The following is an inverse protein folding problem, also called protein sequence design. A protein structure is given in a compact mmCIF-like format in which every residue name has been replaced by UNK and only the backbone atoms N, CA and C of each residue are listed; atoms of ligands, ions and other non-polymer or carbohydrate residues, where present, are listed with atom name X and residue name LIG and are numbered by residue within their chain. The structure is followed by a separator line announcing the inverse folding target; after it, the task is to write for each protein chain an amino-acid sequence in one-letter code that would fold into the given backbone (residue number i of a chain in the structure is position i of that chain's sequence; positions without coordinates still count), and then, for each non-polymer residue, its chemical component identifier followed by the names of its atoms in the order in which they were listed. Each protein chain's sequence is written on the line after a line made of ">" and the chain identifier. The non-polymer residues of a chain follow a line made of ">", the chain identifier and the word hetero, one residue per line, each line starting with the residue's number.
data_IF_963470947387
#
_entry.id   IF_963470947387
#
_cell.length_a   1.000
_cell.length_b   1.000
_cell.length_c   1.000
_cell.angle_alpha   90.00
_cell.angle_beta   90.00
_cell.angle_gamma   90.00
#
_symmetry.space_group_name_H-M   'P 1'
#
loop_
_entity.id
_entity.type
_entity.pdbx_description
1 polymer ?
#
# COMPACT_ATOMS: atom_id res chain seq x y z
N UNK A 1 18.10 -5.98 -26.75
CA UNK A 1 17.38 -5.56 -25.90
C UNK A 1 15.58 -6.11 -25.70
N UNK A 2 15.10 -6.60 -25.25
CA UNK A 2 13.61 -7.13 -25.62
C UNK A 2 12.95 -6.21 -24.45
N UNK A 3 11.69 -6.11 -25.01
CA UNK A 3 10.47 -6.13 -24.06
C UNK A 3 9.18 -6.91 -24.09
N UNK A 4 9.35 -7.21 -22.77
CA UNK A 4 7.88 -7.84 -22.68
C UNK A 4 6.56 -7.31 -22.10
N UNK A 5 5.61 -6.77 -22.73
CA UNK A 5 4.27 -5.97 -22.42
C UNK A 5 3.31 -6.69 -21.86
N UNK A 6 2.58 -6.46 -20.71
CA UNK A 6 1.87 -7.11 -19.89
C UNK A 6 0.68 -5.57 -20.15
N UNK A 7 -0.95 -5.32 -20.20
CA UNK A 7 -1.72 -4.36 -20.20
C UNK A 7 -2.80 -4.66 -19.42
N UNK A 8 -3.58 -3.86 -18.88
CA UNK A 8 -4.79 -3.62 -18.71
C UNK A 8 -5.45 -2.55 -18.79
N UNK A 9 -6.86 -2.76 -19.64
CA UNK A 9 -7.44 -1.69 -20.36
C UNK A 9 -9.10 -2.05 -20.28
N UNK A 10 -9.71 -1.18 -19.42
CA UNK A 10 -11.61 -1.49 -19.45
C UNK A 10 -11.84 -1.35 -21.42
N UNK A 11 -11.53 -0.68 -21.99
CA UNK A 11 -12.30 -0.64 -23.33
C UNK A 11 -11.51 -1.96 -23.81
N UNK A 12 -11.04 -2.88 -24.12
CA UNK A 12 -10.38 -4.05 -24.23
C UNK A 12 -11.13 -5.24 -23.33
N UNK A 13 -11.43 -5.08 -22.43
CA UNK A 13 -11.94 -6.24 -21.48
C UNK A 13 -10.52 -7.23 -21.06
N UNK A 14 -8.71 -6.25 -20.94
CA UNK A 14 -7.80 -6.99 -20.89
C UNK A 14 -7.67 -6.80 -19.18
N UNK A 15 -6.78 -7.48 -19.13
CA UNK A 15 -6.58 -8.28 -17.34
C UNK A 15 -5.30 -8.93 -17.00
N UNK A 16 -4.66 -7.99 -17.24
CA UNK A 16 -3.14 -7.86 -17.13
C UNK A 16 -2.71 -8.97 -18.41
N UNK A 17 -3.27 -8.79 -19.16
CA UNK A 17 -2.76 -9.67 -20.20
C UNK A 17 -1.44 -9.60 -21.04
N UNK A 18 -0.83 -10.87 -21.39
CA UNK A 18 0.36 -10.97 -22.05
C UNK A 18 0.55 -10.19 -23.65
N UNK A 19 1.09 -9.43 -24.26
CA UNK A 19 1.06 -8.88 -25.31
C UNK A 19 1.86 -9.45 -25.71
N UNK A 20 3.06 -9.95 -25.14
CA UNK A 20 4.13 -10.67 -25.30
C UNK A 20 5.55 -10.18 -25.79
N UNK A 21 6.52 -10.44 -26.49
CA UNK A 21 7.94 -9.77 -26.52
C UNK A 21 7.73 -9.19 -27.69
N UNK A 22 8.42 -8.03 -27.58
CA UNK A 22 8.93 -7.37 -28.84
C UNK A 22 10.45 -6.68 -28.58
N UNK A 23 11.20 -6.45 -29.87
CA UNK A 23 12.45 -6.20 -30.11
C UNK A 23 12.48 -4.64 -29.98
N UNK A 24 13.46 -4.07 -29.40
CA UNK A 24 13.83 -2.79 -29.79
C UNK A 24 14.40 -2.47 -30.46
N UNK A 25 14.52 -1.81 -31.23
CA UNK A 25 14.86 -0.97 -32.50
C UNK A 25 16.17 0.03 -32.34
N UNK A 26 17.46 -0.08 -33.02
CA UNK A 26 18.57 0.70 -32.49
C UNK A 26 17.99 2.29 -33.18
N UNK A 27 18.11 3.10 -32.02
CA UNK A 27 17.55 4.96 -32.75
C UNK A 27 18.76 5.10 -33.83
N UNK A 28 17.75 5.45 -35.08
CA UNK A 28 18.46 5.81 -36.28
C UNK A 28 19.19 6.98 -36.05
N UNK A 29 19.74 7.83 -35.24
CA UNK A 29 20.36 8.95 -35.52
C UNK A 29 21.14 9.32 -34.21
N UNK A 30 22.79 9.76 -34.15
CA UNK A 30 23.06 10.03 -33.05
C UNK A 30 22.70 11.50 -32.82
N UNK A 31 23.36 11.77 -31.30
CA UNK A 31 23.29 12.64 -30.59
C UNK A 31 23.77 14.45 -31.49
N UNK A 32 24.52 13.87 -32.35
CA UNK A 32 25.02 14.88 -33.02
C UNK A 32 24.61 15.39 -34.62
N UNK A 33 23.76 14.27 -34.75
CA UNK A 33 22.58 15.05 -36.16
C UNK A 33 21.36 14.83 -35.96
N UNK A 34 20.87 15.61 -34.82
CA UNK A 34 20.09 15.78 -34.42
C UNK A 34 19.40 16.83 -35.00
N UNK A 35 18.68 16.51 -35.95
CA UNK A 35 17.80 17.49 -36.59
C UNK A 35 16.63 17.40 -35.81
N UNK A 36 15.97 18.59 -34.97
CA UNK A 36 14.75 18.33 -34.45
C UNK A 36 14.14 17.87 -35.43
N UNK A 37 13.09 16.82 -35.48
CA UNK A 37 12.10 16.20 -36.42
C UNK A 37 10.79 16.34 -35.77
N UNK A 38 10.12 16.84 -36.12
CA UNK A 38 8.34 16.71 -36.06
C UNK A 38 8.47 15.39 -35.08
N UNK A 39 8.58 14.53 -35.32
CA UNK A 39 8.72 13.48 -34.90
C UNK A 39 8.64 13.52 -33.51
N UNK A 40 10.17 14.21 -32.51
CA UNK A 40 10.29 14.42 -31.16
C UNK A 40 9.09 14.77 -30.57
N UNK A 41 8.33 15.85 -31.29
CA UNK A 41 7.21 16.46 -30.65
C UNK A 41 5.60 16.15 -31.12
N UNK A 42 5.74 14.98 -32.17
CA UNK A 42 4.68 14.71 -32.45
C UNK A 42 4.55 13.25 -31.87
N UNK A 43 5.59 12.12 -31.91
CA UNK A 43 5.49 11.22 -30.95
C UNK A 43 5.91 11.66 -29.01
N UNK A 44 4.90 11.14 -28.62
CA UNK A 44 4.91 11.35 -26.97
C UNK A 44 6.09 10.27 -26.26
N UNK A 45 7.35 11.29 -26.59
CA UNK A 45 8.31 10.38 -26.06
C UNK A 45 8.81 10.31 -24.44
N UNK A 46 8.73 8.85 -24.55
CA UNK A 46 9.31 8.77 -22.55
C UNK A 46 10.49 8.02 -22.85
N UNK A 47 11.45 8.53 -22.13
CA UNK A 47 12.77 8.50 -21.97
C UNK A 47 13.24 7.98 -20.49
N UNK A 48 13.91 6.56 -20.78
CA UNK A 48 14.10 6.01 -19.71
C UNK A 48 15.58 6.36 -19.61
N UNK A 49 15.88 7.03 -17.26
CA UNK A 49 17.34 6.56 -17.42
C UNK A 49 17.91 5.84 -16.24
N UNK A 50 18.57 4.57 -16.32
CA UNK A 50 18.20 3.60 -15.65
C UNK A 50 19.98 3.88 -15.01
N UNK A 51 20.75 5.01 -15.07
CA UNK A 51 21.88 5.11 -14.47
C UNK A 51 21.68 6.21 -13.35
N UNK A 52 20.52 7.03 -13.40
CA UNK A 52 19.73 8.06 -12.27
C UNK A 52 18.85 7.08 -11.32
N UNK A 53 19.45 6.61 -10.25
CA UNK A 53 18.95 5.92 -9.23
C UNK A 53 18.14 6.82 -8.24
N UNK A 54 17.00 6.24 -7.70
CA UNK A 54 16.94 7.10 -6.04
C UNK A 54 15.93 5.85 -5.35
N UNK A 55 15.39 6.14 -4.31
CA UNK A 55 14.71 4.91 -3.32
C UNK A 55 14.74 3.89 -3.70
N UNK A 56 14.75 2.58 -2.67
CA UNK A 56 15.06 1.31 -3.02
C UNK A 56 13.10 1.55 -2.57
N UNK A 57 12.26 0.63 -3.55
CA UNK A 57 11.12 -0.05 -2.86
C UNK A 57 11.00 -0.84 -2.37
N UNK A 58 10.01 -1.34 -0.94
CA UNK A 58 9.97 -2.37 -0.09
C UNK A 58 8.78 -3.18 -0.17
N UNK A 59 7.68 -3.27 -1.42
CA UNK A 59 6.77 -3.99 -1.48
C UNK A 59 5.32 -3.54 -1.71
N UNK A 60 4.46 -4.01 -1.82
CA UNK A 60 2.92 -4.29 -2.42
C UNK A 60 2.45 -4.51 -1.39
N UNK A 61 1.39 -4.13 -0.51
CA UNK A 61 0.38 -5.35 0.26
C UNK A 61 -1.00 -4.83 0.08
N UNK A 62 -1.87 -5.59 0.81
CA UNK A 62 -3.06 -5.74 1.38
C UNK A 62 -3.20 -5.65 2.87
N UNK A 63 -4.64 -4.99 3.36
CA UNK A 63 -4.96 -5.48 4.75
C UNK A 63 -5.92 -6.44 5.31
N UNK A 64 -5.15 -7.27 5.75
CA UNK A 64 -5.63 -8.68 6.43
C UNK A 64 -6.63 -7.90 7.61
N UNK A 65 -7.49 -7.33 7.68
CA UNK A 65 -8.65 -7.11 8.19
C UNK A 65 -9.25 -8.43 9.25
N UNK A 66 -9.58 -8.12 10.70
CA UNK A 66 -10.73 -9.28 10.88
C UNK A 66 -12.01 -9.37 10.23
N UNK A 67 -12.38 -8.53 9.55
CA UNK A 67 -13.33 -8.65 8.24
C UNK A 67 -12.75 -9.48 6.68
N UNK A 68 -11.40 -9.39 6.92
CA UNK A 68 -10.85 -9.74 5.35
C UNK A 68 -10.56 -11.29 5.60
N UNK A 69 -10.09 -11.47 6.92
CA UNK A 69 -9.96 -12.98 7.85
C UNK A 69 -10.62 -13.94 7.93
N UNK A 70 -12.27 -13.18 8.41
CA UNK A 70 -13.76 -14.01 8.67
C UNK A 70 -14.21 -14.49 7.46
N UNK A 71 -13.86 -13.65 6.38
CA UNK A 71 -14.68 -13.72 5.31
C UNK A 71 -13.65 -15.16 4.54
N UNK A 72 -12.29 -14.63 4.12
CA UNK A 72 -11.31 -15.88 4.26
C UNK A 72 -12.08 -17.39 4.83
N UNK A 73 -11.92 -17.66 5.95
CA UNK A 73 -12.21 -18.67 6.82
C UNK A 73 -13.34 -19.39 6.61
N UNK A 74 -14.54 -18.40 6.05
CA UNK A 74 -15.91 -18.82 5.58
C UNK A 74 -16.27 -19.53 4.03
N UNK A 75 -15.00 -19.36 3.60
CA UNK A 75 -14.99 -19.86 2.14
C UNK A 75 -14.46 -21.65 1.98
N UNK A 76 -14.85 -21.96 0.88
CA UNK A 76 -13.91 -23.35 0.60
C UNK A 76 -12.37 -23.44 0.49
N UNK A 77 -12.30 -24.32 1.01
CA UNK A 77 -10.27 -24.73 0.64
C UNK A 77 -9.96 -24.39 -0.40
N UNK A 78 -10.57 -24.72 -1.79
CA UNK A 78 -10.15 -24.41 -2.89
C UNK A 78 -10.48 -22.83 -3.43
N UNK A 79 -10.82 -22.39 -2.71
CA UNK A 79 -11.94 -20.79 -3.08
C UNK A 79 -10.70 -20.02 -1.97
N UNK A 80 -10.23 -20.54 -1.13
CA UNK A 80 -8.77 -19.79 0.04
C UNK A 80 -8.03 -20.07 -0.83
N UNK A 81 -7.42 -21.27 -1.25
CA UNK A 81 -5.74 -21.12 -2.25
C UNK A 81 -6.48 -20.48 -3.31
N UNK A 82 -7.61 -20.25 -4.27
CA UNK A 82 -7.38 -19.19 -5.21
C UNK A 82 -7.02 -17.82 -4.58
N UNK A 83 -7.84 -17.38 -3.48
CA UNK A 83 -7.40 -15.95 -2.95
C UNK A 83 -6.28 -15.95 -2.57
N UNK A 84 -5.53 -16.71 -1.91
CA UNK A 84 -4.05 -16.72 -1.61
C UNK A 84 -3.36 -16.60 -2.60
N UNK A 85 -3.25 -17.38 -3.64
CA UNK A 85 -2.62 -17.61 -4.71
C UNK A 85 -2.81 -16.13 -5.47
N UNK A 86 -3.82 -15.64 -5.57
CA UNK A 86 -4.25 -14.04 -6.81
C UNK A 86 -3.86 -13.53 -5.54
N UNK A 87 -3.58 -13.10 -4.36
CA UNK A 87 -2.43 -12.12 -4.01
C UNK A 87 -1.33 -12.93 -3.64
N UNK A 88 -0.51 -13.26 -3.20
CA UNK A 88 0.54 -13.67 -2.94
C UNK A 88 1.15 -14.53 -3.99
N UNK A 89 0.89 -15.24 -4.63
CA UNK A 89 2.01 -15.66 -6.10
C UNK A 89 2.28 -14.63 -6.68
N UNK A 90 3.39 -14.70 -7.27
CA UNK A 90 4.19 -14.03 -7.97
C UNK A 90 3.85 -14.31 -9.68
N UNK A 91 4.06 -15.69 -9.62
CA UNK A 91 3.82 -16.07 -11.04
C UNK A 91 2.37 -16.51 -11.36
N UNK A 92 1.24 -16.51 -10.34
CA UNK A 92 -0.14 -17.18 -11.15
C UNK A 92 -1.19 -15.46 -10.70
N UNK A 93 -0.66 -14.92 -9.33
CA UNK A 93 -0.63 -13.93 -8.90
C UNK A 93 -0.77 -12.35 -9.09
N UNK A 94 -0.67 -11.00 -8.70
CA UNK A 94 -0.27 -9.91 -8.14
C UNK A 94 0.83 -9.77 -7.66
N UNK A 95 1.18 -11.12 -6.98
CA UNK A 95 2.89 -10.51 -6.58
C UNK A 95 3.11 -9.87 -4.89
N UNK A 96 1.90 -9.61 -4.12
CA UNK A 96 1.95 -8.90 -3.01
C UNK A 96 3.28 -9.53 -1.62
N UNK A 97 3.51 -9.09 -0.81
CA UNK A 97 5.08 -9.46 -0.36
C UNK A 97 4.52 -8.89 1.34
N UNK A 98 3.79 -8.15 1.29
CA UNK A 98 3.22 -7.07 2.03
C UNK A 98 1.69 -7.71 3.37
N UNK A 99 1.74 -7.31 4.22
CA UNK A 99 0.12 -7.43 4.79
C UNK A 99 0.30 -6.54 5.77
N UNK A 100 -0.88 -5.95 5.97
CA UNK A 100 -1.54 -5.31 7.03
C UNK A 100 -2.31 -5.66 8.05
N UNK A 101 -2.27 -5.29 9.29
CA UNK A 101 -3.02 -5.68 10.41
C UNK A 101 -3.33 -4.99 11.10
N UNK A 102 -5.01 -5.32 11.84
CA UNK A 102 -5.34 -4.18 13.06
C UNK A 102 -4.45 -4.87 14.12
N UNK A 103 -4.12 -3.70 15.12
CA UNK A 103 -3.64 -4.06 16.69
C UNK A 103 -5.35 -4.03 17.53
N UNK A 104 -5.99 -5.01 18.01
CA UNK A 104 -6.53 -5.15 18.22
C UNK A 104 -8.28 -4.89 17.35
N UNK A 105 -9.58 -4.19 18.11
CA UNK A 105 -10.22 -4.00 16.82
C UNK A 105 -10.31 -2.63 15.85
N UNK A 106 -11.02 -3.10 14.97
CA UNK A 106 -10.69 -1.67 13.87
C UNK A 106 -12.42 -1.76 13.36
N UNK A 107 -12.57 -0.55 12.27
CA UNK A 107 -14.16 -0.33 11.67
C UNK A 107 -14.75 -1.28 10.91
N UNK A 108 -13.21 -2.33 10.44
CA UNK A 108 -13.61 -3.81 9.64
C UNK A 108 -13.39 -4.48 10.37
N UNK A 109 -14.20 -4.73 11.64
CA UNK A 109 -14.42 -6.31 12.38
C UNK A 109 -15.89 -6.24 12.73
N UNK A 110 -16.02 -7.36 13.86
CA UNK A 110 -16.75 -8.11 14.04
C UNK A 110 -18.03 -7.39 15.17
N UNK A 111 -16.99 -6.75 15.95
CA UNK A 111 -17.33 -5.86 17.37
C UNK A 111 -16.04 -5.25 18.02
N UNK A 112 -16.17 -4.11 18.70
CA UNK A 112 -14.79 -3.61 19.48
C UNK A 112 -14.70 -4.22 20.39
N UNK A 113 -13.01 -4.18 20.57
CA UNK A 113 -12.26 -5.21 21.81
C UNK A 113 -11.08 -4.62 21.96
N UNK A 114 -10.18 -5.57 23.23
CA UNK A 114 -9.29 -5.29 22.89
C UNK A 114 -8.49 -6.26 23.97
N UNK A 115 -6.93 -6.90 23.85
CA UNK A 115 -6.86 -8.19 24.38
C UNK A 115 -7.02 -8.18 25.80
N UNK A 116 -7.20 -6.75 26.38
CA UNK A 116 -6.55 -7.15 28.44
C UNK A 116 -8.15 -6.66 28.64
N UNK A 117 -8.49 -7.27 30.02
CA UNK A 117 -10.13 -6.89 30.37
C UNK A 117 -9.57 -5.43 30.95
N UNK A 118 -11.10 -4.86 30.95
CA UNK A 118 -11.21 -3.28 31.54
C UNK A 118 -10.68 -3.22 32.98
N UNK A 119 -9.50 -2.24 32.92
CA UNK A 119 -9.23 -1.85 34.05
C UNK A 119 -7.57 -2.62 34.79
N UNK A 120 -7.63 -3.47 33.69
CA UNK A 120 -6.01 -4.18 33.76
C UNK A 120 -5.01 -3.39 33.23
N UNK A 121 -3.86 -2.86 34.87
CA UNK A 121 -3.30 -2.11 34.37
C UNK A 121 -1.75 -3.04 34.62
N UNK A 122 -1.64 -4.45 34.65
CA UNK A 122 -0.74 -4.98 34.88
C UNK A 122 -0.55 -5.91 33.69
N UNK A 123 -1.62 -6.02 32.54
CA UNK A 123 -1.55 -6.94 31.30
C UNK A 123 -1.75 -8.50 31.72
N UNK A 124 -1.43 -8.34 32.75
CA UNK A 124 -2.03 -10.33 33.12
C UNK A 124 -3.30 -11.01 32.32
N UNK A 125 -4.25 -10.14 32.36
CA UNK A 125 -5.16 -10.47 31.10
C UNK A 125 -5.20 -10.74 29.73
N UNK A 126 -4.12 -10.67 29.44
CA UNK A 126 -3.56 -10.39 27.58
C UNK A 126 -4.26 -11.79 26.79
N UNK A 127 -5.26 -11.72 26.30
CA UNK A 127 -5.98 -12.69 25.47
C UNK A 127 -5.52 -13.00 24.15
N UNK A 128 -5.24 -13.46 23.04
CA UNK A 128 -4.67 -13.53 21.81
C UNK A 128 -5.90 -14.03 21.23
N UNK A 129 -6.24 -14.99 21.99
CA UNK A 129 -7.32 -16.30 21.78
C UNK A 129 -8.56 -15.55 20.38
N UNK A 130 -8.35 -14.32 20.00
CA UNK A 130 -9.68 -13.76 18.95
C UNK A 130 -8.10 -13.79 17.82
N UNK A 131 -7.15 -13.53 17.64
CA UNK A 131 -6.59 -13.71 16.12
C UNK A 131 -5.92 -14.84 15.83
N UNK A 132 -6.24 -16.04 16.93
CA UNK A 132 -5.84 -17.26 16.50
C UNK A 132 -7.25 -17.83 15.88
N UNK A 133 -8.64 -17.20 16.00
CA UNK A 133 -9.75 -17.90 14.90
C UNK A 133 -9.55 -17.29 13.36
N UNK A 134 -9.22 -16.12 12.94
CA UNK A 134 -8.76 -16.61 11.88
C UNK A 134 -7.80 -15.44 10.91
N UNK A 135 -7.52 -14.21 11.62
CA UNK A 135 -6.28 -13.32 11.05
C UNK A 135 -4.94 -14.22 11.26
N UNK A 136 -4.46 -15.03 12.39
CA UNK A 136 -3.38 -15.40 12.32
C UNK A 136 -3.09 -16.73 11.42
N UNK A 137 -4.51 -17.91 11.31
CA UNK A 137 -4.42 -18.67 10.17
C UNK A 137 -4.34 -18.04 8.66
N UNK A 138 -5.13 -16.96 8.39
CA UNK A 138 -5.00 -16.72 6.97
C UNK A 138 -3.46 -15.98 6.57
N UNK A 139 -2.78 -15.23 7.90
CA UNK A 139 -1.60 -15.26 7.70
C UNK A 139 -0.40 -16.01 7.72
N UNK A 140 -0.58 -17.30 8.20
CA UNK A 140 0.09 -18.70 8.18
C UNK A 140 0.22 -19.24 6.72
N UNK A 141 -0.85 -18.81 6.24
CA UNK A 141 -1.46 -19.51 5.05
C UNK A 141 -0.42 -18.83 4.02
N UNK A 142 -0.89 -17.22 4.07
CA UNK A 142 -0.42 -17.01 3.34
C UNK A 142 1.21 -16.84 3.24
N UNK A 143 1.95 -16.91 3.86
CA UNK A 143 3.40 -17.22 4.33
C UNK A 143 3.89 -18.31 3.01
N UNK A 144 2.98 -19.01 3.12
CA UNK A 144 2.86 -20.42 1.84
C UNK A 144 3.49 -19.93 0.79
N UNK A 145 2.92 -18.73 -0.01
CA UNK A 145 2.99 -17.88 -0.79
C UNK A 145 4.28 -17.11 -1.10
N UNK A 146 3.89 -16.39 0.28
CA UNK A 146 5.12 -15.23 0.42
C UNK A 146 5.90 -15.32 1.53
N UNK A 147 7.05 -16.78 1.54
CA UNK A 147 8.10 -17.01 2.30
C UNK A 147 8.59 -15.70 3.68
N UNK A 148 9.28 -14.50 2.38
CA UNK A 148 9.15 -13.54 3.44
C UNK A 148 8.31 -12.34 3.18
N UNK A 149 6.79 -12.99 3.77
CA UNK A 149 5.95 -12.19 4.04
C UNK A 149 6.09 -10.75 5.43
N UNK A 150 6.10 -9.50 5.11
CA UNK A 150 6.57 -8.67 6.52
C UNK A 150 5.08 -8.07 6.26
N UNK A 151 5.00 -8.02 7.79
CA UNK A 151 3.29 -7.61 8.74
C UNK A 151 3.25 -6.09 9.28
N UNK A 152 2.92 -5.55 8.81
CA UNK A 152 2.82 -4.01 9.69
C UNK A 152 1.08 -4.23 10.30
N UNK A 153 1.81 -3.91 11.82
CA UNK A 153 0.18 -3.87 12.92
C UNK A 153 0.47 -2.88 12.82
N UNK A 154 -1.04 -1.70 12.88
CA UNK A 154 -1.67 -0.73 13.23
C UNK A 154 -2.17 -0.84 14.23
N UNK A 155 -2.87 0.05 16.06
CA UNK A 155 -3.56 0.44 16.35
C UNK A 155 -4.54 1.08 16.13
N UNK A 156 -5.75 0.97 16.15
CA UNK A 156 -6.85 2.30 16.10
C UNK A 156 -7.59 3.22 17.25
N UNK A 157 -7.35 2.10 18.55
CA UNK A 157 -7.41 2.53 19.39
C UNK A 157 -6.88 2.23 20.99
N UNK A 158 -6.61 2.45 22.10
CA UNK A 158 -5.91 1.71 23.04
C UNK A 158 -7.30 1.59 23.95
N UNK A 159 -7.11 0.45 24.28
CA UNK A 159 -8.50 0.19 25.58
C UNK A 159 -8.82 1.31 26.38
N UNK A 160 -10.19 1.11 26.31
CA UNK A 160 -10.62 2.55 26.32
C UNK A 160 -10.56 3.09 27.56
N UNK A 161 -10.36 2.42 28.70
CA UNK A 161 -9.65 2.98 30.35
C UNK A 161 -8.41 3.47 30.08
N UNK A 162 -8.18 3.43 28.98
CA UNK A 162 -6.43 4.17 29.19
C UNK A 162 -6.63 5.32 28.26
N UNK A 163 -8.03 5.80 28.10
CA UNK A 163 -8.58 6.93 27.48
C UNK A 163 -9.25 8.14 28.10
N UNK A 164 -8.91 9.32 27.80
CA UNK A 164 -9.53 10.19 28.77
C UNK A 164 -11.44 10.31 28.66
N UNK A 165 -12.06 9.86 27.47
CA UNK A 165 -13.10 9.68 27.54
C UNK A 165 -13.75 8.30 27.96
N UNK A 166 -13.04 8.01 27.75
CA UNK A 166 -13.52 6.52 28.08
C UNK A 166 -14.20 5.40 27.18
N UNK A 167 -13.97 5.63 25.82
CA UNK A 167 -14.38 5.14 24.41
C UNK A 167 -13.62 4.55 23.66
N UNK A 168 -13.56 3.34 22.72
CA UNK A 168 -13.11 3.23 21.50
C UNK A 168 -13.22 4.33 20.48
N UNK A 169 -13.81 5.26 20.74
CA UNK A 169 -13.84 6.06 19.76
C UNK A 169 -13.33 8.04 19.69
N UNK A 170 -12.86 8.31 19.50
CA UNK A 170 -12.58 9.25 19.78
C UNK A 170 -11.13 9.64 20.80
N UNK A 171 -11.39 10.60 21.79
CA UNK A 171 -10.57 10.93 22.90
C UNK A 171 -9.11 10.79 22.65
N UNK A 172 -8.68 10.80 23.71
CA UNK A 172 -6.72 11.11 23.97
C UNK A 172 -6.09 10.06 24.87
N UNK A 173 -5.25 9.32 24.67
CA UNK A 173 -4.26 8.41 25.50
C UNK A 173 -4.23 9.27 26.58
N UNK A 174 -4.21 8.99 27.99
CA UNK A 174 -4.08 9.49 28.81
C UNK A 174 -2.58 9.44 29.05
N UNK A 175 -1.94 10.21 30.06
CA UNK A 175 0.04 10.52 29.87
C UNK A 175 0.56 9.45 30.69
N UNK A 176 -0.37 8.71 31.62
CA UNK A 176 -0.22 7.78 33.04
C UNK A 176 -0.12 6.62 31.92
N UNK A 177 -1.01 6.40 31.05
CA UNK A 177 -1.18 5.42 30.33
C UNK A 177 -0.03 5.11 28.79
N UNK A 178 0.95 5.92 28.98
CA UNK A 178 1.90 5.61 27.72
C UNK A 178 2.86 4.63 27.72
N UNK A 179 3.33 4.46 29.11
CA UNK A 179 4.06 3.44 29.40
C UNK A 179 3.71 1.77 29.46
N UNK A 180 2.21 2.09 29.37
CA UNK A 180 1.15 0.49 29.35
C UNK A 180 0.91 0.40 28.40
N UNK A 181 0.92 0.94 27.44
CA UNK A 181 -0.04 0.98 26.04
C UNK A 181 1.42 0.90 25.26
N UNK A 182 2.59 1.48 25.31
CA UNK A 182 4.05 0.71 24.83
C UNK A 182 4.35 -1.02 24.96
N UNK A 183 3.95 -1.35 26.42
CA UNK A 183 4.24 -2.40 26.76
C UNK A 183 2.82 -3.83 26.23
N UNK A 184 1.62 -2.75 26.14
CA UNK A 184 0.31 -3.75 25.53
C UNK A 184 0.76 -3.84 23.87
N UNK A 185 1.62 -2.84 23.16
CA UNK A 185 2.32 -3.05 21.80
C UNK A 185 3.01 -4.04 21.53
N UNK A 186 3.98 -3.88 22.81
CA UNK A 186 5.26 -4.97 22.66
C UNK A 186 4.58 -6.66 22.97
N UNK A 187 3.55 -6.68 23.76
CA UNK A 187 3.01 -8.01 23.88
C UNK A 187 2.37 -8.28 22.46
N UNK A 188 1.84 -7.50 22.01
CA UNK A 188 1.12 -8.00 20.54
C UNK A 188 2.28 -8.59 19.65
N UNK A 189 3.52 -7.63 19.08
CA UNK A 189 4.35 -8.26 18.76
C UNK A 189 5.00 -9.47 19.14
N UNK A 190 4.84 -10.33 20.57
CA UNK A 190 5.49 -11.40 21.17
C UNK A 190 4.83 -12.33 20.92
N UNK A 191 3.51 -12.30 21.21
CA UNK A 191 2.05 -13.01 20.80
C UNK A 191 1.98 -13.20 19.43
N UNK A 192 2.44 -12.67 18.27
CA UNK A 192 2.46 -12.41 16.79
C UNK A 192 3.80 -13.83 17.08
N UNK A 193 4.72 -13.35 17.18
CA UNK A 193 6.18 -13.96 16.85
C UNK A 193 5.83 -15.18 17.73
N UNK A 194 5.09 -15.49 18.69
CA UNK A 194 5.19 -16.77 18.75
C UNK A 194 4.23 -17.99 18.80
N UNK A 195 3.39 -17.27 17.00
CA UNK A 195 2.63 -17.51 16.54
C UNK A 195 3.35 -17.54 14.86
N UNK A 196 4.60 -17.37 15.11
CA UNK A 196 5.49 -17.66 13.83
C UNK A 196 4.92 -16.75 12.50
N UNK A 197 4.56 -15.78 13.32
CA UNK A 197 4.15 -14.17 12.55
C UNK A 197 5.49 -12.89 12.87
N UNK A 198 6.05 -12.87 12.24
CA UNK A 198 6.93 -11.77 12.40
C UNK A 198 6.44 -10.29 11.76
N UNK A 199 6.11 -9.31 12.99
CA UNK A 199 5.56 -7.85 12.92
C UNK A 199 6.89 -7.58 12.33
N UNK A 200 7.10 -6.79 11.27
CA UNK A 200 8.02 -6.25 10.53
C UNK A 200 8.31 -4.22 10.72
N UNK A 201 7.08 -3.79 11.04
CA UNK A 201 6.73 -2.75 11.34
C UNK A 201 5.19 -2.59 11.87
N UNK A 202 5.31 -1.64 12.94
CA UNK A 202 4.14 -0.99 13.38
C UNK A 202 3.85 0.69 13.40
N UNK A 203 2.89 1.04 13.34
CA UNK A 203 2.25 2.01 13.55
C UNK A 203 1.35 2.55 15.13
N UNK A 204 1.68 3.23 15.74
CA UNK A 204 1.26 2.82 17.17
C UNK A 204 0.29 3.47 17.49
N UNK A 205 -0.64 4.45 16.15
CA UNK A 205 -2.05 5.11 16.33
C UNK A 205 -2.18 5.02 14.51
N UNK A 206 -3.61 4.39 14.40
CA UNK A 206 -4.72 4.93 12.55
C UNK A 206 -4.99 6.04 13.00
N UNK A 207 -4.68 6.83 12.23
CA UNK A 207 -5.48 8.53 11.99
C UNK A 207 -5.46 8.99 12.88
N UNK A 208 -4.35 9.85 13.63
CA UNK A 208 -4.19 10.08 14.89
C UNK A 208 -4.68 11.74 14.69
N UNK A 209 -5.60 12.17 13.90
CA UNK A 209 -6.00 13.48 13.57
C UNK A 209 -7.51 13.73 13.30
N UNK A 210 -8.16 12.24 13.29
CA UNK A 210 -9.63 12.39 12.78
C UNK A 210 -10.29 11.78 14.17
N UNK A 211 -11.11 12.25 15.16
CA UNK A 211 -12.41 11.14 16.02
C UNK A 211 -13.54 10.65 15.19
N UNK A 212 -13.06 9.29 14.86
CA UNK A 212 -13.82 8.40 13.72
C UNK A 212 -15.23 8.59 15.05
N UNK A 213 -16.53 7.65 13.97
CA UNK A 213 -17.28 6.73 14.77
C UNK A 213 -17.21 5.60 15.19
N UNK A 214 -15.82 4.90 14.77
CA UNK A 214 -15.37 3.52 15.04
C UNK A 214 -14.06 3.43 15.42
N UNK A 215 -13.69 2.82 16.05
CA UNK A 215 -12.25 3.27 17.01
C UNK A 215 -11.07 4.40 16.69
N UNK A 216 -10.84 4.70 17.42
CA UNK A 216 -10.05 6.10 16.88
C UNK A 216 -9.07 6.56 18.26
N UNK A 217 -8.33 7.41 17.71
CA UNK A 217 -7.79 8.01 19.12
C UNK A 217 -6.74 8.60 18.51
N UNK A 218 -7.18 10.59 19.08
CA UNK A 218 -6.56 11.37 18.28
C UNK A 218 -5.23 12.13 19.47
N UNK A 219 -4.16 12.05 18.74
CA UNK A 219 -2.75 12.86 19.23
C UNK A 219 -2.04 13.72 18.66
N UNK A 220 -1.72 14.92 18.93
CA UNK A 220 -1.01 15.97 18.39
C UNK A 220 0.74 15.46 18.01
N UNK A 221 1.05 15.88 17.55
CA UNK A 221 2.85 15.54 17.30
C UNK A 221 3.46 15.13 18.59
N UNK A 222 3.20 16.32 19.36
CA UNK A 222 4.19 16.38 20.81
C UNK A 222 3.37 15.23 21.11
N UNK A 223 2.20 14.45 21.43
CA UNK A 223 1.90 13.39 21.95
C UNK A 223 2.18 12.33 21.48
N UNK A 224 2.12 11.80 20.12
CA UNK A 224 2.95 10.95 19.47
C UNK A 224 5.21 10.53 20.07
N UNK A 225 5.22 12.31 20.45
CA UNK A 225 6.86 12.11 20.18
C UNK A 225 6.58 11.50 21.79
N UNK A 226 5.78 12.00 22.90
CA UNK A 226 6.13 11.20 24.11
C UNK A 226 5.71 9.72 24.44
N UNK A 227 4.85 9.36 23.84
CA UNK A 227 4.92 7.64 23.39
C UNK A 227 5.54 7.21 22.60
N UNK A 228 6.40 7.62 21.86
CA UNK A 228 7.44 7.02 20.90
C UNK A 228 8.86 6.99 22.58
N UNK A 229 9.02 7.90 23.13
CA UNK A 229 10.08 7.92 23.88
C UNK A 229 10.18 6.71 24.96
N UNK A 230 8.44 6.32 25.13
CA UNK A 230 8.17 4.79 25.86
C UNK A 230 8.01 3.44 24.78
N UNK A 231 7.66 3.76 23.78
CA UNK A 231 7.51 2.74 23.09
C UNK A 231 8.87 2.41 22.21
N UNK A 232 9.65 3.31 22.06
CA UNK A 232 11.24 2.89 21.66
C UNK A 232 11.90 2.22 22.14
N UNK A 233 12.23 2.08 23.59
CA UNK A 233 12.69 1.55 24.33
C UNK A 233 12.39 -0.11 24.91
N UNK A 234 10.84 0.03 24.76
CA UNK A 234 9.68 -1.24 24.82
C UNK A 234 10.04 -2.29 23.56
N UNK A 235 10.32 -1.48 22.34
CA UNK A 235 10.77 -2.55 21.32
C UNK A 235 11.88 -2.95 21.26
N UNK A 236 12.98 -2.22 21.86
CA UNK A 236 14.40 -3.02 22.01
C UNK A 236 14.52 -4.49 21.97
N UNK A 237 15.36 -4.93 20.88
CA UNK A 237 15.25 -6.46 21.22
C UNK A 237 14.99 -7.32 20.51
N UNK A 238 13.32 -6.42 19.25
CA UNK A 238 13.27 -6.84 18.18
C UNK A 238 13.78 -5.77 16.72
N UNK A 239 13.24 -6.31 15.74
CA UNK A 239 13.36 -5.69 14.37
C UNK A 239 12.72 -5.21 14.15
N UNK A 240 11.45 -4.67 15.10
CA UNK A 240 10.54 -4.02 14.66
C UNK A 240 10.43 -2.23 14.08
N UNK A 241 9.63 -1.76 12.95
CA UNK A 241 9.97 -0.72 12.95
C UNK A 241 8.95 0.19 12.99
N UNK A 242 9.56 1.72 13.41
CA UNK A 242 7.70 2.26 13.88
C UNK A 242 8.20 3.69 12.90
N UNK A 243 6.89 3.46 12.40
CA UNK A 243 6.03 4.47 11.49
C UNK A 243 4.90 5.02 12.62
N UNK A 244 5.77 6.05 11.97
CA UNK A 244 4.49 7.72 12.68
C UNK A 244 3.37 8.14 11.88
N UNK A 245 2.23 8.52 12.44
CA UNK A 245 1.53 9.97 11.46
C UNK A 245 0.45 8.68 10.94
N UNK A 246 0.65 7.79 10.29
CA UNK A 246 -0.64 6.80 9.63
C UNK A 246 -1.73 7.49 9.31
N UNK A 247 -1.78 8.61 8.66
CA UNK A 247 -3.29 9.59 8.06
C UNK A 247 -2.92 10.19 6.83
N UNK A 248 -3.89 10.89 6.61
CA UNK A 248 -3.66 11.73 5.09
C UNK A 248 -2.48 12.37 4.75
N UNK A 249 -1.97 12.48 3.78
CA UNK A 249 -0.91 13.45 2.63
C UNK A 249 -0.94 14.54 3.23
N UNK A 250 -1.74 15.74 3.57
CA UNK A 250 -1.95 16.63 3.64
C UNK A 250 -1.29 17.48 5.19
N UNK A 251 -0.59 16.83 5.45
CA UNK A 251 0.38 17.35 6.85
C UNK A 251 1.22 16.74 6.87
N UNK A 252 1.81 15.37 6.38
CA UNK A 252 3.14 14.56 6.07
C UNK A 252 4.20 14.95 6.87
N UNK A 253 4.58 16.41 5.54
CA UNK A 253 5.71 16.98 5.98
C UNK A 253 5.91 17.36 7.20
N UNK A 254 4.93 18.35 7.96
CA UNK A 254 4.77 19.30 9.22
C UNK A 254 4.81 18.12 10.32
N UNK A 255 4.08 16.95 10.12
CA UNK A 255 4.61 15.91 10.80
C UNK A 255 5.90 15.48 11.03
N UNK A 256 6.54 14.76 9.75
CA UNK A 256 7.95 14.21 9.75
C UNK A 256 8.26 15.21 10.44
N UNK A 257 8.35 16.56 10.05
CA UNK A 257 9.36 17.81 10.47
C UNK A 257 9.45 17.69 12.09
N UNK A 258 8.11 17.68 12.56
CA UNK A 258 8.00 17.46 14.43
C UNK A 258 9.45 16.06 14.73
N UNK A 259 8.63 15.14 14.13
CA UNK A 259 9.63 14.20 14.64
C UNK A 259 10.93 13.94 14.35
N UNK A 260 11.47 14.21 13.24
CA UNK A 260 12.91 13.78 12.97
C UNK A 260 13.39 14.94 13.27
N UNK A 261 13.14 16.60 13.84
CA UNK A 261 13.81 17.47 14.57
C UNK A 261 14.09 17.33 15.97
N UNK A 262 13.39 16.27 16.89
CA UNK A 262 14.17 15.54 17.85
C UNK A 262 14.54 14.87 17.61
N UNK A 263 16.01 14.57 18.05
CA UNK A 263 16.85 13.43 17.80
C UNK A 263 16.33 12.22 19.10
N UNK A 264 15.57 12.53 20.21
CA UNK A 264 15.51 11.65 21.15
C UNK A 264 14.23 10.58 20.36
N UNK A 265 13.76 11.35 19.42
CA UNK A 265 12.13 10.65 19.02
C UNK A 265 12.88 9.78 17.49
N UNK A 266 13.51 10.70 16.92
CA UNK A 266 14.45 10.58 15.28
C UNK A 266 14.89 8.86 15.48
N UNK A 267 15.83 8.77 16.30
CA UNK A 267 16.59 7.57 16.43
C UNK A 267 15.53 6.08 16.46
N UNK A 268 14.05 6.50 16.90
CA UNK A 268 13.44 5.16 17.13
C UNK A 268 12.47 4.92 15.83
N UNK A 269 12.67 5.94 15.24
CA UNK A 269 10.91 6.46 13.80
C UNK A 269 11.85 6.05 12.29
N UNK A 270 11.65 5.24 11.61
CA UNK A 270 12.14 4.73 10.76
C UNK A 270 11.80 5.44 9.30
N UNK A 271 10.54 6.04 9.37
CA UNK A 271 9.81 6.65 8.59
C UNK A 271 8.02 7.15 9.09
N UNK A 272 7.60 7.81 8.60
CA UNK A 272 6.33 8.50 8.42
C UNK A 272 5.52 7.27 7.40
N UNK A 273 4.21 7.40 7.85
CA UNK A 273 2.99 6.41 6.85
C UNK A 273 1.69 7.66 6.56
N UNK A 274 1.46 7.27 5.47
CA UNK A 274 0.32 8.21 4.89
C UNK A 274 -0.72 7.46 4.23
N UNK A 275 -2.16 7.82 4.56
CA UNK A 275 -3.32 7.52 3.70
C UNK A 275 -3.75 8.30 2.55
N UNK A 276 -4.60 7.90 1.28
CA UNK A 276 -4.80 8.69 0.29
C UNK A 276 -6.16 9.74 0.53
N UNK A 277 -7.06 9.45 1.48
CA UNK A 277 -7.96 9.84 1.23
C UNK A 277 -8.40 11.60 1.24
N UNK A 278 -7.11 12.44 1.21
CA UNK A 278 -7.27 13.54 0.90
C UNK A 278 -6.43 14.20 -0.33
N UNK A 279 -6.51 13.17 -1.60
CA UNK A 279 -5.63 13.35 -2.70
C UNK A 279 -4.78 13.54 -2.86
N UNK A 280 -3.79 13.72 -4.14
CA UNK A 280 -2.67 13.59 -4.25
C UNK A 280 -1.78 13.80 -3.59
N UNK A 281 -1.60 15.62 -3.26
CA UNK A 281 -0.47 15.92 -2.05
C UNK A 281 0.88 15.23 -1.88
N UNK A 282 1.49 14.80 -3.47
CA UNK A 282 2.34 14.28 -4.07
C UNK A 282 3.62 15.05 -3.66
N UNK A 283 3.31 16.61 -3.33
CA UNK A 283 4.76 17.60 -2.71
C UNK A 283 5.36 17.09 -1.38
N UNK A 284 4.04 16.98 -0.37
CA UNK A 284 4.14 16.76 0.88
C UNK A 284 5.28 15.35 1.14
N UNK A 285 5.22 14.28 0.31
CA UNK A 285 6.16 12.74 0.36
C UNK A 285 7.49 13.31 -0.23
N UNK A 286 7.57 14.26 -1.25
CA UNK A 286 8.60 15.01 -1.69
C UNK A 286 9.37 15.91 -0.73
N UNK A 287 8.69 16.56 -0.07
CA UNK A 287 9.07 17.88 0.52
C UNK A 287 10.52 16.55 1.81
N UNK A 288 8.89 15.20 2.45
CA UNK A 288 10.14 14.54 3.92
C UNK A 288 10.96 14.01 2.99
N UNK A 289 11.24 13.16 1.86
CA UNK A 289 12.38 12.91 1.39
C UNK A 289 13.56 13.85 0.80
N UNK A 290 13.32 14.89 0.48
CA UNK A 290 14.29 15.96 0.46
C UNK A 290 14.97 16.86 1.46
N UNK A 291 14.26 16.98 2.75
CA UNK A 291 14.47 17.53 4.10
C UNK A 291 15.15 16.31 4.70
N UNK A 292 14.84 14.74 5.19
CA UNK A 292 14.75 13.80 5.48
C UNK A 292 15.14 12.36 4.65
N UNK A 293 16.41 12.60 4.01
CA UNK A 293 16.22 11.09 2.41
C UNK A 293 16.75 10.04 3.30
N UNK A 294 17.50 10.27 4.46
CA UNK A 294 17.38 8.16 5.41
C UNK A 294 15.92 7.70 5.96
N UNK A 295 15.01 8.96 5.78
CA UNK A 295 13.79 8.52 6.39
C UNK A 295 12.95 7.83 5.06
N UNK A 296 11.80 7.05 5.53
CA UNK A 296 11.31 5.80 4.39
C UNK A 296 9.71 7.17 5.12
N UNK A 297 9.31 6.91 3.82
CA UNK A 297 8.06 7.52 3.67
C UNK A 297 6.56 5.85 3.23
N UNK A 298 5.76 5.61 3.61
CA UNK A 298 5.08 4.15 3.25
C UNK A 298 3.08 5.09 3.44
N UNK A 299 2.67 4.82 1.99
CA UNK A 299 1.01 4.85 1.65
C UNK A 299 1.12 3.46 2.50
N UNK A 300 0.38 3.78 3.73
CA UNK A 300 -0.46 2.40 4.71
C UNK A 300 -1.43 1.77 4.86
N UNK A 301 -2.42 2.78 3.97
CA UNK A 301 -3.90 2.35 3.70
C UNK A 301 -4.70 3.86 2.34
N UNK A 302 -5.22 3.01 1.04
CA UNK A 302 -5.84 3.30 0.22
C UNK A 302 -7.30 2.30 0.22
N UNK A 303 -8.12 2.86 -0.41
CA UNK A 303 -9.00 2.05 -0.48
C UNK A 303 -10.12 2.73 -1.50
N UNK A 304 -10.57 1.95 -2.69
CA UNK A 304 -11.73 2.71 -3.23
C UNK A 304 -13.05 2.66 -2.89
N UNK A 305 -13.78 4.01 -2.74
CA UNK A 305 -15.17 4.39 -2.31
C UNK A 305 -16.09 4.58 -3.84
N UNK A 306 -17.43 3.96 -2.79
CA UNK A 306 -18.55 3.64 -3.46
C UNK A 306 -19.22 4.82 -3.13
N UNK A 307 -19.32 6.41 -3.85
CA UNK A 307 -19.97 7.17 -3.12
C UNK A 307 -22.14 7.31 -3.84
N UNK A 308 -22.59 7.76 -2.92
CA UNK A 308 -24.26 7.88 -3.06
C UNK A 308 -24.39 8.95 -4.21
N UNK A 309 -23.59 9.83 -4.68
CA UNK A 309 -23.70 10.94 -5.57
C UNK A 309 -22.66 10.39 -7.20
N UNK A 310 -22.92 8.72 -7.23
CA UNK A 310 -22.49 8.43 -8.37
C UNK A 310 -21.21 8.81 -8.83
N UNK A 311 -19.76 9.49 -8.45
CA UNK A 311 -18.76 8.93 -9.25
C UNK A 311 -18.58 7.37 -10.22
N UNK A 312 -19.80 7.09 -10.29
CA UNK A 312 -20.15 5.99 -11.19
C UNK A 312 -19.97 4.77 -10.39
N UNK A 313 -21.28 3.92 -10.63
CA UNK A 313 -21.03 2.53 -11.05
C UNK A 313 -19.92 1.96 -11.79
N UNK A 314 -19.18 2.65 -12.43
CA UNK A 314 -18.06 1.95 -13.30
C UNK A 314 -16.91 1.93 -12.39
N UNK A 315 -16.71 0.51 -12.38
CA UNK A 315 -15.50 -0.21 -11.24
C UNK A 315 -14.00 0.29 -12.47
N UNK A 316 -14.60 0.14 -13.47
CA UNK A 316 -13.01 0.67 -14.22
C UNK A 316 -12.11 1.99 -13.89
N UNK A 317 -13.61 3.16 -14.32
CA UNK A 317 -13.26 4.54 -14.09
C UNK A 317 -12.86 4.55 -12.33
N UNK A 318 -13.34 3.82 -11.57
CA UNK A 318 -12.58 3.91 -10.58
C UNK A 318 -11.30 3.52 -9.75
N UNK A 319 -10.55 2.54 -10.49
CA UNK A 319 -9.71 1.86 -10.65
C UNK A 319 -9.01 3.04 -11.10
N UNK A 320 -8.93 4.01 -12.03
CA UNK A 320 -8.31 4.89 -12.66
C UNK A 320 -7.84 5.59 -12.00
N UNK A 321 -8.28 6.40 -10.88
CA UNK A 321 -7.47 6.97 -9.54
C UNK A 321 -6.37 6.16 -8.61
N UNK A 322 -6.89 4.99 -8.97
CA UNK A 322 -5.68 4.08 -7.85
C UNK A 322 -4.47 4.39 -8.59
N UNK A 323 -4.58 4.10 -9.60
CA UNK A 323 -2.85 3.96 -10.96
C UNK A 323 -2.45 5.93 -11.08
N UNK A 324 -3.33 6.14 -11.06
CA UNK A 324 -2.92 8.24 -10.74
C UNK A 324 -2.07 7.75 -9.32
N UNK A 325 -2.81 7.49 -8.37
CA UNK A 325 -2.05 7.79 -7.06
C UNK A 325 -1.12 6.92 -7.09
N UNK A 326 -1.04 5.56 -6.85
CA UNK A 326 -0.10 5.14 -7.40
C UNK A 326 1.47 5.47 -7.85
N UNK A 327 1.29 6.07 -9.12
CA UNK A 327 2.35 6.23 -9.89
C UNK A 327 2.61 7.55 -9.32
N UNK A 328 2.10 8.48 -8.77
CA UNK A 328 2.26 9.42 -8.30
C UNK A 328 2.83 9.69 -6.70
N UNK A 329 2.56 9.01 -6.18
CA UNK A 329 3.04 8.15 -4.88
C UNK A 329 4.64 7.67 -5.12
N UNK A 330 4.60 6.86 -5.56
CA UNK A 330 6.29 6.09 -6.75
C UNK A 330 7.17 7.23 -7.07
N UNK A 331 6.47 7.94 -7.31
CA UNK A 331 7.89 9.05 -7.96
C UNK A 331 7.42 10.11 -6.98
N UNK A 332 6.90 10.36 -6.23
CA UNK A 332 7.10 10.92 -4.89
C UNK A 332 8.33 10.59 -4.08
N UNK A 333 8.97 9.24 -3.99
CA UNK A 333 9.37 8.32 -3.25
C UNK A 333 8.65 7.88 -2.28
N UNK A 334 7.85 7.14 -2.19
CA UNK A 334 7.37 6.40 -1.28
C UNK A 334 7.74 5.03 -1.52
N UNK A 335 8.28 4.56 -0.25
CA UNK A 335 8.94 3.02 -0.16
C UNK A 335 7.84 1.80 -0.13
N UNK A 336 6.49 1.99 0.13
CA UNK A 336 5.83 0.90 0.38
C UNK A 336 4.24 1.15 0.23
N UNK A 337 3.44 0.29 -0.35
CA UNK A 337 2.09 0.67 -0.62
C UNK A 337 1.27 -0.34 -0.27
N UNK A 338 0.04 -0.08 0.86
CA UNK A 338 -0.71 -1.11 1.44
C UNK A 338 -2.31 -0.52 0.66
N UNK A 339 -2.80 -1.40 -0.17
CA UNK A 339 -3.95 -1.85 -0.45
C UNK A 339 -5.35 -1.70 0.95
N UNK A 340 -6.50 -1.21 1.22
CA UNK A 340 -6.79 -1.84 2.46
C UNK A 340 -7.71 -3.47 2.41
N UNK A 341 -8.60 -3.27 2.89
CA UNK A 341 -9.28 -4.49 2.70
C UNK A 341 -9.18 -5.36 1.32
N UNK A 342 -8.51 -6.35 1.62
CA UNK A 342 -7.76 -7.52 0.98
C UNK A 342 -9.12 -8.53 0.10
N UNK A 343 -10.17 -8.67 1.37
CA UNK A 343 -11.46 -9.43 0.72
C UNK A 343 -12.35 -8.52 1.64
N UNK A 344 -13.92 -8.36 1.22
CA UNK A 344 -15.33 -8.09 1.27
C UNK A 344 -16.35 -8.92 1.15
N UNK A 345 -17.59 -8.95 1.83
CA UNK A 345 -18.37 -9.73 1.04
C UNK A 345 -19.89 -8.69 0.11
N UNK A 346 -20.46 -9.97 -0.21
CA UNK A 346 -21.38 -8.88 -0.84
C UNK A 346 -22.34 -7.79 0.00
N UNK A 347 -22.33 -7.26 1.05
CA UNK A 347 -22.56 -6.68 1.90
C UNK A 347 -21.29 -5.53 2.28
N UNK A 348 -19.97 -5.18 1.76
CA UNK A 348 -19.20 -4.76 1.68
C UNK A 348 -18.49 -5.28 3.47
N UNK A 349 -18.46 -5.82 3.70
CA UNK A 349 -18.59 -6.17 5.47
C UNK A 349 -17.58 -7.44 5.28
N UNK A 350 -17.74 -8.27 6.52
CA UNK A 350 -18.29 -7.70 8.01
C UNK A 350 -17.63 -6.84 8.41
N UNK A 351 -18.82 -5.27 9.04
CA UNK A 351 -18.44 -4.23 9.82
C UNK A 351 -19.39 -4.30 10.53
N UNK A 352 -19.08 -3.78 12.01
CA UNK A 352 -19.62 -3.29 13.34
C UNK A 352 -20.49 -1.92 13.42
N UNK A 353 -19.43 -1.53 12.94
CA UNK A 353 -20.42 0.01 13.20
C UNK A 353 -21.64 0.15 12.06
N UNK A 354 -22.41 0.84 12.26
CA UNK A 354 -23.68 0.57 11.17
C UNK A 354 -24.48 1.87 10.77
N UNK A 355 -23.91 3.26 11.39
CA UNK A 355 -23.96 4.32 11.14
C UNK A 355 -23.76 5.08 9.96
N UNK A 356 -24.42 4.87 8.92
CA UNK A 356 -23.64 5.31 7.77
C UNK A 356 -23.78 4.52 6.39
N UNK A 357 -23.34 4.72 5.23
CA UNK A 357 -23.34 3.50 4.12
C UNK A 357 -21.92 3.26 3.93
N UNK A 358 -21.85 2.12 3.43
CA UNK A 358 -21.03 1.28 2.77
C UNK A 358 -20.28 1.87 1.74
N UNK A 359 -18.52 1.91 2.08
CA UNK A 359 -18.16 2.94 0.95
C UNK A 359 -16.49 2.30 0.67
N UNK A 360 -16.33 1.31 1.40
CA UNK A 360 -15.07 1.17 1.46
C UNK A 360 -15.43 -0.25 0.06
N UNK A 361 -14.70 -0.52 -0.51
CA UNK A 361 -14.72 -1.54 -1.89
C UNK A 361 -13.35 -2.87 -1.31
N UNK A 362 -13.30 -3.84 -1.87
CA UNK A 362 -12.08 -4.56 -1.87
C UNK A 362 -11.83 -5.20 -3.47
N UNK A 363 -10.62 -5.58 -3.12
CA UNK A 363 -9.77 -6.24 -4.71
C UNK A 363 -10.60 -7.23 -4.98
N UNK A 364 -11.06 -8.17 -4.22
CA UNK A 364 -11.24 -9.26 -4.28
C UNK A 364 -12.66 -9.29 -3.32
N UNK A 365 -14.01 -9.85 -4.05
CA UNK A 365 -15.48 -9.84 -3.37
C UNK A 365 -15.84 -10.96 -3.34
N UNK A 366 -16.20 -11.64 -1.94
CA UNK A 366 -16.58 -12.81 -1.55
C UNK A 366 -18.56 -13.06 -1.78
N UNK A 367 -18.94 -13.79 -2.92
CA UNK A 367 -20.43 -13.65 -2.75
C UNK A 367 -20.53 -14.96 -1.78
N UNK A 368 -21.09 -14.83 -0.75
CA UNK A 368 -21.26 -15.73 0.35
C UNK A 368 -22.56 -17.03 -0.05
N UNK A 369 -23.66 -15.98 -0.92
CA UNK A 369 -24.93 -16.69 -0.95
C UNK A 369 -24.61 -17.48 -2.42
N UNK A 370 -23.75 -17.07 -3.34
CA UNK A 370 -23.32 -18.15 -4.49
C UNK A 370 -22.42 -18.84 -4.50
N UNK A 371 -21.57 -18.68 -3.15
CA UNK A 371 -20.06 -19.33 -3.32
C UNK A 371 -19.14 -18.77 -4.50
N UNK A 372 -18.72 -17.82 -4.85
CA UNK A 372 -18.54 -17.29 -5.83
C UNK A 372 -17.48 -15.91 -5.55
N UNK A 373 -16.25 -15.70 -5.79
CA UNK A 373 -15.11 -14.87 -6.26
C UNK A 373 -15.56 -13.62 -7.38
N UNK A 374 -15.33 -12.42 -7.41
CA UNK A 374 -15.17 -11.78 -7.92
C UNK A 374 -14.26 -10.82 -7.52
N UNK A 375 -13.76 -10.46 -9.07
CA UNK A 375 -12.42 -9.54 -8.84
C UNK A 375 -12.37 -8.38 -9.47
N UNK A 376 -12.41 -6.89 -9.04
CA UNK A 376 -12.28 -5.67 -9.18
C UNK A 376 -11.53 -5.33 -10.50
N UNK A 377 -11.91 -4.85 -11.37
CA UNK A 377 -10.63 -3.92 -12.37
C UNK A 377 -9.43 -3.27 -11.73
N UNK A 378 -9.60 -2.62 -10.30
CA UNK A 378 -8.52 -2.55 -9.89
C UNK A 378 -7.37 -3.52 -9.47
N UNK A 379 -7.97 -4.55 -8.86
CA UNK A 379 -6.77 -5.77 -8.50
C UNK A 379 -5.89 -6.09 -9.97
N UNK A 380 -6.57 -5.64 -11.27
CA UNK A 380 -5.48 -6.25 -11.97
C UNK A 380 -4.92 -4.58 -12.35
N UNK A 381 -5.51 -3.62 -12.25
CA UNK A 381 -4.43 -2.76 -11.82
C UNK A 381 -3.58 -2.52 -11.27
N UNK A 382 -3.41 -2.63 -10.30
CA UNK A 382 -2.46 -2.76 -8.96
C UNK A 382 -1.45 -3.91 -9.49
N UNK A 383 -2.01 -5.01 -10.08
CA UNK A 383 -1.12 -6.20 -10.77
C UNK A 383 -0.17 -5.77 -11.49
N UNK A 384 -0.39 -4.45 -12.41
CA UNK A 384 0.66 -3.73 -13.20
C UNK A 384 1.89 -3.45 -12.52
N UNK A 385 2.26 -3.02 -11.26
CA UNK A 385 2.80 -2.71 -10.36
C UNK A 385 3.55 -3.35 -9.42
N UNK A 386 2.49 -4.11 -9.02
CA UNK A 386 2.90 -5.32 -7.76
C UNK A 386 3.85 -6.63 -8.39
N UNK A 387 2.81 -7.34 -9.24
CA UNK A 387 3.56 -8.48 -10.30
C UNK A 387 5.10 -8.23 -10.71
N UNK A 388 5.60 -6.60 -11.04
CA UNK A 388 6.47 -6.38 -11.38
C UNK A 388 7.42 -5.56 -11.28
N UNK A 389 7.13 -4.81 -10.26
CA UNK A 389 8.06 -3.93 -9.08
C UNK A 389 8.05 -4.63 -7.73
N UNK A 390 9.55 -5.51 -7.69
CA UNK A 390 9.59 -6.27 -6.58
C UNK A 390 10.66 -5.52 -5.57
N UNK A 391 10.07 -6.50 -4.28
CA UNK A 391 10.84 -5.62 -3.49
C UNK A 391 12.17 -5.46 -2.92
N UNK A 392 13.01 -4.46 -3.13
CA UNK A 392 14.36 -4.17 -3.38
C UNK A 392 14.66 -3.74 -4.87
N UNK A 393 13.26 -3.12 -5.52
CA UNK A 393 13.47 -2.78 -6.57
C UNK A 393 13.97 -0.93 -6.40
N UNK A 394 14.71 -0.54 -7.22
CA UNK A 394 14.80 1.06 -6.95
C UNK A 394 14.60 1.64 -8.43
N UNK A 395 13.94 2.33 -7.60
CA UNK A 395 13.00 3.43 -9.00
C UNK A 395 14.23 4.51 -9.34
N UNK A 396 14.34 4.23 -11.28
CA UNK A 396 15.15 4.98 -12.15
C UNK A 396 14.30 6.45 -12.62
N UNK A 397 15.15 7.25 -13.34
CA UNK A 397 14.92 8.32 -13.86
C UNK A 397 14.19 8.26 -14.93
N UNK A 398 13.42 9.26 -15.13
CA UNK A 398 12.56 8.83 -16.09
C UNK A 398 11.61 10.47 -16.78
N UNK A 399 11.51 10.48 -17.89
CA UNK A 399 10.90 11.59 -18.51
C UNK A 399 9.88 11.53 -19.39
N UNK A 400 8.56 12.11 -19.66
CA UNK A 400 7.51 12.13 -20.60
C UNK A 400 7.53 13.43 -21.07
N UNK A 401 7.00 13.38 -22.31
CA UNK A 401 7.14 15.00 -23.17
C UNK A 401 5.08 15.15 -23.23
N UNK A 402 4.34 14.20 -22.63
CA UNK A 402 2.94 13.82 -22.39
C UNK A 402 2.60 14.29 -21.34
N UNK A 403 1.99 15.27 -20.51
CA UNK A 403 0.86 14.81 -18.90
C UNK A 403 0.11 13.87 -19.48
N UNK A 404 -0.45 13.40 -20.61
CA UNK A 404 -0.82 12.55 -20.44
C UNK A 404 -0.81 11.06 -20.18
N UNK A 405 0.21 10.77 -20.27
CA UNK A 405 1.38 9.51 -20.39
C UNK A 405 2.01 9.71 -18.96
N UNK A 406 1.02 9.54 -18.11
CA UNK A 406 1.63 9.05 -16.47
C UNK A 406 2.75 8.33 -16.80
N UNK A 407 4.00 8.10 -15.89
CA UNK A 407 5.28 7.40 -15.71
C UNK A 407 5.72 6.88 -14.84
N UNK A 408 6.19 5.48 -14.51
CA UNK A 408 6.97 5.06 -13.14
C UNK A 408 8.18 3.96 -13.78
N UNK A 409 9.23 4.18 -13.69
CA UNK A 409 10.62 3.08 -13.81
C UNK A 409 10.77 2.48 -12.77
N UNK A 410 11.00 1.42 -12.53
CA UNK A 410 12.18 0.76 -11.55
C UNK A 410 13.32 -0.31 -12.48
N UNK A 411 13.86 -0.37 -11.52
CA UNK A 411 15.14 -1.51 -11.91
C UNK A 411 14.98 -2.43 -10.83
N UNK A 412 14.72 -3.73 -11.12
CA UNK A 412 14.48 -5.01 -10.48
C UNK A 412 15.48 -5.34 -9.58
N UNK A 413 15.68 -6.15 -8.20
CA UNK A 413 17.02 -6.67 -7.89
C UNK A 413 17.46 -7.92 -9.27
N UNK A 414 16.80 -8.07 -9.82
CA UNK A 414 17.70 -9.06 -10.95
C UNK A 414 17.97 -8.51 -11.92
N UNK A 415 18.33 -7.30 -12.28
CA UNK A 415 18.12 -6.51 -13.45
C UNK A 415 17.54 -5.58 -14.48
N UNK A 416 16.81 -6.58 -14.30
CA UNK A 416 15.14 -6.50 -15.14
C UNK A 416 14.52 -4.36 -15.00
N UNK A 417 14.03 -3.74 -15.72
CA UNK A 417 13.39 -2.47 -15.55
C UNK A 417 12.09 -2.66 -16.25
N UNK A 418 11.08 -2.75 -15.03
CA UNK A 418 10.03 -2.14 -15.29
C UNK A 418 9.47 -0.55 -15.21
N UNK A 419 8.54 -0.84 -16.94
CA UNK A 419 7.87 0.85 -16.77
C UNK A 419 6.97 0.38 -16.78
N UNK A 420 5.73 1.77 -16.21
CA UNK A 420 4.60 1.64 -16.00
C UNK A 420 4.30 2.66 -17.03
N UNK A 421 3.44 2.71 -17.56
CA UNK A 421 2.91 3.52 -18.52
C UNK A 421 1.43 3.73 -18.42
N UNK A 422 0.87 4.97 -18.14
CA UNK A 422 -0.85 5.10 -18.24
C UNK A 422 -1.46 6.31 -19.09
N UNK A 423 -2.13 6.06 -19.82
CA UNK A 423 -2.85 6.77 -20.60
C UNK A 423 -3.66 7.13 -20.26
N UNK A 424 -3.99 8.25 -19.16
CA UNK A 424 -4.50 9.27 -18.36
C UNK A 424 -5.18 10.25 -19.55
N UNK A 425 -5.96 9.42 -20.48
CA UNK A 425 -6.80 10.04 -21.54
C UNK A 425 -8.33 9.35 -22.64
N UNK A 426 -8.98 9.86 -22.59
CA UNK A 426 -9.69 8.72 -23.81
C UNK A 426 -10.19 8.67 -25.50
N UNK A 427 -8.41 8.96 -25.66
CA UNK A 427 -7.59 8.20 -26.84
C UNK A 427 -6.78 7.67 -27.05
N UNK A 428 -6.56 7.05 -27.91
CA UNK A 428 -5.34 6.50 -28.05
C UNK A 428 -4.28 7.06 -28.22
N UNK A 429 -3.04 6.99 -28.11
CA UNK A 429 -2.00 7.71 -27.34
C UNK A 429 -0.52 7.29 -28.46
N UNK A 430 -0.49 7.37 -29.48
CA UNK A 430 1.40 6.77 -29.89
C UNK A 430 1.96 7.38 -28.83
N UNK A 431 2.94 6.49 -28.87
CA UNK A 431 4.40 7.02 -28.13
C UNK A 431 5.68 6.09 -27.86
N UNK A 432 7.07 6.69 -28.37
CA UNK A 432 8.14 6.16 -28.15
C UNK A 432 8.60 5.92 -26.41
N UNK A 433 8.64 4.51 -26.23
CA UNK A 433 10.09 4.36 -25.29
C UNK A 433 11.03 4.24 -25.62
N UNK A 434 11.99 5.11 -25.06
CA UNK A 434 13.65 5.40 -25.52
C UNK A 434 14.21 5.32 -24.01
N UNK A 435 15.56 4.08 -24.06
CA UNK A 435 16.30 4.09 -23.55
C UNK A 435 18.06 3.42 -23.86
N UNK A 436 18.85 4.00 -23.62
CA UNK A 436 20.15 3.35 -24.05
C UNK A 436 20.08 3.16 -25.31
N UNK A 437 19.94 4.45 -26.66
CA UNK A 437 20.19 4.70 -27.70
C UNK A 437 19.10 2.94 -28.54
N UNK A 438 18.08 3.06 -27.87
CA UNK A 438 16.92 1.98 -28.78
C UNK A 438 15.30 2.68 -28.04
N UNK A 439 14.94 2.28 -29.27
CA UNK A 439 13.63 2.73 -29.08
C UNK A 439 12.42 1.26 -29.16
N UNK A 440 11.34 1.64 -28.92
CA UNK A 440 10.00 1.39 -29.02
C UNK A 440 8.78 1.88 -28.94
N UNK A 441 8.43 1.50 -30.58
CA UNK A 441 6.95 2.39 -30.70
C UNK A 441 6.04 1.71 -30.18
N UNK A 442 4.91 2.38 -29.29
CA UNK A 442 3.81 1.61 -28.89
C UNK A 442 2.47 2.53 -29.06
N UNK A 443 1.28 2.15 -29.10
CA UNK A 443 -0.20 2.76 -28.74
C UNK A 443 -0.41 2.64 -27.36
N UNK A 444 -0.53 3.77 -26.27
CA UNK A 444 -1.35 3.04 -25.31
C UNK A 444 -3.00 3.19 -25.40
N UNK A 445 -4.01 2.39 -25.40
CA UNK A 445 -4.98 2.39 -25.50
C UNK A 445 -5.39 3.17 -24.36
N UNK A 446 -7.54 3.81 -24.60
CA UNK A 446 -7.32 4.86 -23.99
C UNK A 446 -7.94 4.44 -22.16
N UNK A 447 -7.45 5.33 -21.88
CA UNK A 447 -7.09 4.48 -20.02
C UNK A 447 -6.47 3.28 -19.89
N UNK A 448 -5.86 3.12 -20.36
CA UNK A 448 -5.23 1.55 -20.63
C UNK A 448 -4.13 1.43 -19.82
N UNK A 449 -3.54 0.99 -18.78
CA UNK A 449 -1.80 0.83 -18.36
C UNK A 449 -1.30 -0.22 -18.43
N UNK A 450 0.05 0.13 -19.43
CA UNK A 450 1.10 -1.04 -19.49
C UNK A 450 1.80 -1.02 -18.58
N UNK A 451 2.62 -2.18 -18.61
CA UNK A 451 3.99 -2.59 -17.65
C UNK A 451 5.08 -2.96 -18.73
N UNK A 452 6.12 -2.59 -19.13
CA UNK A 452 6.96 -3.13 -20.28
C UNK A 452 8.34 -3.74 -19.42
N UNK A 453 8.82 -4.67 -19.46
CA UNK A 453 9.63 -4.93 -18.66
C UNK A 453 11.03 -5.61 -19.81
N UNK A 454 11.69 -4.65 -19.32
CA UNK A 454 12.72 -4.74 -20.40
C UNK A 454 13.96 -5.24 -19.63
N UNK A 455 14.60 -6.28 -20.82
CA UNK A 455 15.88 -6.61 -20.13
C UNK A 455 16.44 -6.50 -21.11
N UNK A 456 18.18 -6.65 -20.93
CA UNK A 456 19.67 -6.37 -21.52
C UNK A 456 19.82 -8.29 -21.81
N UNK A 457 19.78 -8.11 -23.50
CA UNK A 457 20.76 -9.48 -23.92
C UNK A 457 22.32 -9.01 -23.41
N UNK A 458 22.51 -10.36 -22.68
CA UNK A 458 23.87 -10.80 -22.25
C UNK A 458 24.70 -10.72 -23.56
#
# INVERSE_FOLDING_TARGET
>A
MKARIYRTCGANQEKLADLGEFLLEKEPYSEDTAVMRKIDVVHKMINIHPEVAFSAFDGFGGAVTEATAVNYMAMPEEMKEEVLRSYFSQEEGIGYTLARVSVGSSDFGIDSYSYVTEGDETLESFDFSREDRAVVPMLREAKKWAEDLKVLGSAWSPPRYMKDNNSYQGGHLLPRYYGLWAAYLRKFVDAMQERGIDIWALTPQNETRHQQLWESCCYSAQQEMELVKKLGPALEGTDVKLYLYDHNKERLFERAQAYFSDPEVAKFVEGVACHWYSRDHFGQIQLCKHVFPDKKVMMSEGCIYHDEKGFGNDPWGLALRYVHDIIGNMNAGISTIFDWNMILDEENGPFHWRQGRRFCDSAIFYDKKNNRLFYHPYYYFVGQFSKFIRPGAVRVGHSSYSPLLETTAFRNPDGTIAVVVFNNSDGCLPYVLRMQGKLLNRIAEPYGVETILLTQEG
#
